data_IF_125201371219
#
_entry.id   IF_125201371219
#
_cell.length_a   1.000
_cell.length_b   1.000
_cell.length_c   1.000
_cell.angle_alpha   90.00
_cell.angle_beta   90.00
_cell.angle_gamma   90.00
#
_symmetry.space_group_name_H-M   'P 1'
#
loop_
_entity.id
_entity.type
_entity.pdbx_description
1 polymer ?
#
# COMPACT_ATOMS: atom_id res chain seq x y z
N UNK A 1 -24.09 -12.09 -18.08
CA UNK A 1 -22.93 -11.88 -17.05
C UNK A 1 -23.22 -10.80 -16.49
N UNK A 2 -23.94 -10.06 -15.05
CA UNK A 2 -24.56 -9.37 -15.05
C UNK A 2 -23.60 -7.89 -14.78
N UNK A 3 -24.10 -6.62 -15.30
CA UNK A 3 -23.34 -5.33 -15.36
C UNK A 3 -22.46 -5.25 -14.25
N UNK A 4 -23.00 -5.51 -13.09
CA UNK A 4 -22.33 -5.33 -11.61
C UNK A 4 -21.03 -6.06 -11.29
N UNK A 5 -21.12 -7.27 -11.94
CA UNK A 5 -20.34 -8.35 -11.76
C UNK A 5 -19.04 -7.59 -12.73
N UNK A 6 -19.71 -7.04 -14.08
CA UNK A 6 -18.51 -6.70 -14.82
C UNK A 6 -18.02 -5.47 -14.61
N UNK A 7 -18.70 -4.66 -13.52
CA UNK A 7 -18.47 -3.34 -13.20
C UNK A 7 -16.93 -3.19 -12.19
N UNK A 8 -17.90 -4.60 -11.01
CA UNK A 8 -16.65 -4.91 -9.90
C UNK A 8 -15.76 -5.85 -10.26
N UNK A 9 -15.49 -6.36 -11.65
CA UNK A 9 -14.34 -7.25 -12.57
C UNK A 9 -13.67 -5.97 -12.87
N UNK A 10 -13.89 -4.98 -13.77
CA UNK A 10 -13.01 -3.87 -14.00
C UNK A 10 -12.26 -3.05 -12.68
N UNK A 11 -13.01 -2.82 -12.34
CA UNK A 11 -12.58 -1.70 -10.95
C UNK A 11 -11.69 -2.57 -10.22
N UNK A 12 -11.73 -3.98 -9.96
CA UNK A 12 -10.71 -4.57 -9.23
C UNK A 12 -9.35 -4.96 -9.70
N UNK A 13 -9.75 -5.59 -11.60
CA UNK A 13 -8.96 -6.17 -12.07
C UNK A 13 -7.92 -5.13 -12.81
N UNK A 14 -8.41 -3.15 -13.51
CA UNK A 14 -8.12 -2.34 -13.48
C UNK A 14 -6.84 -1.37 -12.52
N UNK A 15 -6.55 -2.26 -10.81
CA UNK A 15 -5.76 -1.77 -10.11
C UNK A 15 -6.31 -0.42 -9.51
N UNK A 16 -7.37 0.49 -10.62
CA UNK A 16 -8.06 1.55 -9.90
C UNK A 16 -8.50 1.73 -8.32
N UNK A 17 -8.60 0.64 -7.99
CA UNK A 17 -8.89 0.71 -6.36
C UNK A 17 -8.48 0.36 -5.57
N UNK A 18 -7.32 -0.20 -5.82
CA UNK A 18 -6.17 -0.34 -4.61
C UNK A 18 -4.92 1.33 -4.96
N UNK A 19 -4.71 1.38 -5.90
CA UNK A 19 -4.19 2.77 -6.13
C UNK A 19 -4.92 3.98 -5.17
N UNK A 20 -6.24 4.01 -5.71
CA UNK A 20 -7.34 4.95 -4.63
C UNK A 20 -7.00 4.93 -3.48
N UNK A 21 -6.95 3.75 -3.14
CA UNK A 21 -6.94 3.47 -1.63
C UNK A 21 -5.69 4.05 -0.90
N UNK A 22 -4.46 3.57 -1.99
CA UNK A 22 -3.26 4.09 -1.36
C UNK A 22 -3.16 5.66 -1.60
N UNK A 23 -3.46 6.35 -2.44
CA UNK A 23 -3.75 7.37 -3.06
C UNK A 23 -3.99 8.09 -1.59
N UNK A 24 -5.49 7.84 -1.03
CA UNK A 24 -6.04 8.34 -0.09
C UNK A 24 -5.93 7.98 1.75
N UNK A 25 -4.88 7.24 1.59
CA UNK A 25 -3.96 7.20 2.87
C UNK A 25 -2.82 8.31 2.55
N UNK A 26 -2.52 8.47 1.32
CA UNK A 26 -1.52 9.81 1.18
C UNK A 26 -1.94 11.30 1.36
N UNK A 27 -3.25 11.25 0.84
CA UNK A 27 -3.91 12.06 1.11
C UNK A 27 -4.16 12.49 2.73
N UNK A 28 -4.64 11.08 3.33
CA UNK A 28 -4.53 11.75 5.04
C UNK A 28 -2.79 12.14 6.00
N UNK A 29 -1.88 11.39 5.07
CA UNK A 29 -0.50 11.55 5.78
C UNK A 29 -0.40 13.33 5.25
N UNK A 30 -0.83 13.54 4.03
CA UNK A 30 -0.12 14.81 3.83
C UNK A 30 -0.62 16.58 4.30
N UNK A 31 -2.15 16.11 4.59
CA UNK A 31 -3.32 16.50 5.08
C UNK A 31 -2.68 16.92 6.74
N UNK A 32 -2.34 16.03 7.86
CA UNK A 32 -1.72 15.50 8.83
C UNK A 32 0.03 17.07 8.65
N UNK A 33 0.48 16.60 7.82
CA UNK A 33 1.52 17.06 7.39
C UNK A 33 2.13 18.42 6.51
N UNK A 34 0.41 19.15 6.43
CA UNK A 34 -0.21 20.47 5.62
C UNK A 34 0.63 20.76 4.85
N UNK A 35 1.18 19.66 3.98
CA UNK A 35 1.82 19.34 2.36
C UNK A 35 0.74 19.07 1.23
N UNK A 36 -0.22 18.78 2.31
CA UNK A 36 -1.20 18.61 0.90
C UNK A 36 -1.56 19.69 -0.49
N UNK A 37 -1.08 18.68 -1.82
CA UNK A 37 -1.63 19.51 -3.16
C UNK A 37 -2.21 18.50 -3.67
N UNK A 38 -3.07 18.73 -4.93
CA UNK A 38 -3.70 17.98 -5.76
C UNK A 38 -3.26 17.34 -6.38
N UNK A 39 -1.80 18.17 -7.26
CA UNK A 39 -0.60 17.71 -7.95
C UNK A 39 -0.31 16.54 -7.63
N UNK A 40 -0.08 16.46 -6.53
CA UNK A 40 1.02 15.63 -5.19
C UNK A 40 -0.59 14.37 -5.33
N UNK A 41 -1.31 14.50 -5.10
CA UNK A 41 -2.58 13.07 -4.64
C UNK A 41 -2.42 12.56 -5.80
N UNK A 42 -2.33 13.56 -7.45
CA UNK A 42 -2.44 12.91 -8.31
C UNK A 42 -1.69 11.98 -9.01
N UNK A 43 -0.49 12.49 -8.44
CA UNK A 43 1.19 11.95 -9.03
C UNK A 43 0.96 10.31 -7.95
N UNK A 44 0.62 10.69 -6.67
CA UNK A 44 0.48 9.27 -5.77
C UNK A 44 -0.28 8.50 -6.61
N UNK A 45 -1.29 8.54 -6.92
CA UNK A 45 -2.40 8.01 -7.82
C UNK A 45 -1.68 7.88 -8.88
N UNK A 46 -1.00 8.31 -9.99
CA UNK A 46 -0.78 7.43 -11.30
C UNK A 46 1.07 6.45 -10.80
N UNK A 47 1.63 7.26 -10.01
CA UNK A 47 2.64 5.88 -9.56
C UNK A 47 1.99 4.63 -8.59
N UNK A 48 1.25 4.54 -7.78
CA UNK A 48 0.60 3.36 -7.32
C UNK A 48 -0.11 2.52 -8.46
N UNK A 49 -0.88 3.63 -9.50
CA UNK A 49 -1.70 2.50 -10.81
C UNK A 49 -0.36 2.04 -11.44
N UNK A 50 0.47 2.49 -12.03
CA UNK A 50 1.87 2.28 -12.64
C UNK A 50 1.96 1.12 -12.34
N UNK A 51 2.32 0.97 -10.86
CA UNK A 51 3.52 0.62 -9.91
C UNK A 51 2.47 -1.02 -9.78
N UNK A 52 1.17 -1.07 -9.18
CA UNK A 52 0.34 -2.23 -9.10
C UNK A 52 -0.06 -2.81 -10.78
N UNK A 53 -0.60 -2.41 -11.66
CA UNK A 53 -0.58 -2.54 -13.28
C UNK A 53 0.67 -3.19 -13.46
N UNK A 54 1.59 -2.62 -13.31
CA UNK A 54 2.93 -3.60 -13.81
C UNK A 54 3.19 -4.76 -12.87
N UNK A 55 2.86 -4.93 -11.46
CA UNK A 55 2.54 -6.19 -10.69
C UNK A 55 1.64 -7.41 -11.09
N UNK A 56 0.62 -6.84 -11.49
CA UNK A 56 -0.19 -7.72 -11.50
C UNK A 56 0.12 -8.34 -13.26
N UNK A 57 0.46 -7.21 -14.26
CA UNK A 57 0.16 -7.66 -15.97
C UNK A 57 1.58 -7.72 -16.30
N UNK A 58 3.14 -7.91 -15.49
CA UNK A 58 4.32 -7.54 -16.63
C UNK A 58 4.74 -8.49 -17.15
N UNK A 59 4.33 -9.79 -17.42
CA UNK A 59 4.57 -10.91 -18.15
C UNK A 59 3.40 -10.72 -19.61
N UNK A 60 2.69 -9.70 -19.64
CA UNK A 60 2.07 -9.55 -20.84
C UNK A 60 2.77 -7.87 -21.51
N UNK A 61 2.96 -8.09 -22.87
CA UNK A 61 3.62 -7.00 -23.80
C UNK A 61 2.87 -5.75 -23.71
N UNK A 62 1.37 -5.72 -23.44
CA UNK A 62 0.62 -4.53 -23.44
C UNK A 62 0.90 -3.68 -22.02
N UNK A 63 0.81 -4.16 -21.13
CA UNK A 63 1.43 -4.00 -19.81
C UNK A 63 2.85 -3.12 -19.45
N UNK A 64 3.91 -3.69 -20.17
CA UNK A 64 5.06 -2.97 -20.27
C UNK A 64 5.24 -1.77 -21.28
N UNK A 65 4.36 -1.81 -21.89
CA UNK A 65 3.91 -0.53 -23.00
C UNK A 65 3.21 0.75 -22.06
N UNK A 66 2.13 0.26 -21.52
CA UNK A 66 2.03 1.17 -20.73
C UNK A 66 2.05 1.49 -19.16
N UNK A 67 3.11 0.66 -18.86
CA UNK A 67 4.39 1.26 -17.53
C UNK A 67 5.17 2.29 -18.00
N UNK A 68 5.35 2.06 -19.57
CA UNK A 68 6.36 2.85 -19.98
C UNK A 68 5.92 4.34 -19.99
N UNK A 69 4.90 4.26 -20.77
CA UNK A 69 4.15 5.46 -21.21
C UNK A 69 3.79 6.51 -19.66
N UNK A 70 2.99 5.60 -18.75
CA UNK A 70 2.93 6.27 -17.53
C UNK A 70 4.59 6.98 -16.48
N UNK A 71 5.41 6.10 -16.95
CA UNK A 71 6.86 6.95 -16.62
C UNK A 71 6.97 7.96 -17.25
N UNK A 72 7.02 7.49 -18.11
CA UNK A 72 7.07 9.14 -19.41
C UNK A 72 6.08 10.25 -19.16
N UNK A 73 4.64 9.86 -18.98
CA UNK A 73 3.94 10.87 -18.07
C UNK A 73 4.16 11.83 -17.09
N UNK A 74 4.21 10.70 -15.86
CA UNK A 74 4.64 10.76 -14.22
C UNK A 74 5.95 11.60 -14.43
N UNK A 75 7.39 11.42 -14.84
CA UNK A 75 7.94 12.10 -15.42
C UNK A 75 8.21 13.49 -15.98
N UNK A 76 7.57 13.60 -16.60
CA UNK A 76 7.14 14.78 -17.76
C UNK A 76 6.69 16.40 -16.46
N UNK A 77 5.70 15.37 -15.78
CA UNK A 77 4.66 16.20 -14.97
C UNK A 77 5.38 16.46 -13.68
N UNK A 78 6.49 15.69 -13.50
CA UNK A 78 7.33 15.94 -11.84
C UNK A 78 8.46 16.81 -12.37
N UNK A 79 9.26 16.79 -13.70
CA UNK A 79 10.31 17.85 -14.05
C UNK A 79 9.67 18.69 -14.23
N UNK A 80 8.47 19.04 -14.51
CA UNK A 80 7.95 21.05 -15.10
C UNK A 80 7.25 21.18 -13.41
N UNK A 81 6.94 20.54 -12.57
CA UNK A 81 6.17 21.44 -11.47
C UNK A 81 6.89 21.11 -9.84
N UNK A 82 8.09 19.95 -10.32
CA UNK A 82 8.82 19.72 -9.11
C UNK A 82 10.36 20.09 -8.87
N UNK A 83 10.78 19.74 -7.62
CA UNK A 83 12.51 20.06 -7.84
C UNK A 83 13.36 18.79 -8.17
N UNK A 84 14.57 19.06 -8.87
CA UNK A 84 15.11 17.83 -9.07
C UNK A 84 15.43 16.58 -8.21
N UNK A 85 15.39 17.04 -6.45
CA UNK A 85 15.67 16.38 -5.46
C UNK A 85 14.17 15.76 -5.00
N UNK A 86 13.02 16.00 -5.39
CA UNK A 86 11.65 15.31 -5.25
C UNK A 86 11.40 14.17 -6.77
N UNK A 87 11.88 14.62 -7.63
CA UNK A 87 11.93 13.76 -8.84
C UNK A 87 13.05 12.46 -8.40
N UNK A 88 14.23 12.79 -8.24
CA UNK A 88 14.93 11.50 -7.63
C UNK A 88 14.47 10.87 -6.39
N UNK A 89 13.83 11.24 -5.56
CA UNK A 89 13.07 10.37 -4.30
C UNK A 89 12.10 9.33 -5.08
N UNK A 90 11.06 10.20 -6.00
CA UNK A 90 10.44 9.54 -6.87
C UNK A 90 11.09 8.33 -7.78
N UNK A 91 12.09 8.33 -8.44
CA UNK A 91 12.97 7.15 -9.36
C UNK A 91 13.09 6.30 -8.29
N UNK A 92 14.17 6.85 -7.14
CA UNK A 92 14.24 5.79 -5.92
C UNK A 92 13.33 4.84 -5.66
N UNK A 93 12.31 5.39 -5.10
CA UNK A 93 10.68 4.66 -4.63
C UNK A 93 10.58 3.64 -5.94
N UNK A 94 10.57 4.13 -7.01
CA UNK A 94 10.02 3.12 -8.65
C UNK A 94 11.60 2.19 -8.70
N UNK A 95 12.39 2.24 -8.85
CA UNK A 95 13.72 1.27 -8.52
C UNK A 95 13.05 0.61 -7.83
N UNK A 96 13.20 0.94 -6.31
CA UNK A 96 12.71 0.02 -5.57
C UNK A 96 11.41 -1.05 -5.41
N UNK A 97 10.44 -0.20 -5.71
CA UNK A 97 9.27 -0.44 -6.15
C UNK A 97 9.35 -1.71 -7.45
N UNK A 98 10.54 -1.77 -8.22
CA UNK A 98 10.61 -2.22 -9.60
C UNK A 98 11.18 -3.61 -8.96
N UNK A 99 12.15 -4.04 -7.97
CA UNK A 99 13.04 -4.85 -7.86
C UNK A 99 12.38 -5.72 -6.65
N UNK A 100 11.23 -5.61 -6.37
CA UNK A 100 10.20 -6.29 -5.50
C UNK A 100 9.23 -7.52 -7.10
N UNK A 101 9.29 -7.35 -8.17
CA UNK A 101 8.59 -7.91 -8.90
C UNK A 101 10.15 -8.58 -10.06
N UNK A 102 11.35 -8.07 -9.84
CA UNK A 102 12.10 -7.79 -11.00
C UNK A 102 12.52 -10.11 -11.27
N UNK A 103 11.68 -10.47 -11.90
CA UNK A 103 11.90 -11.83 -12.70
C UNK A 103 12.90 -11.51 -13.76
N UNK A 104 13.51 -10.60 -13.83
CA UNK A 104 14.35 -10.21 -15.12
C UNK A 104 15.85 -10.07 -14.55
N UNK A 105 15.71 -9.88 -13.12
CA UNK A 105 17.24 -9.78 -12.39
C UNK A 105 17.59 -10.69 -11.39
N UNK A 106 16.83 -12.01 -11.98
CA UNK A 106 17.08 -13.09 -11.03
C UNK A 106 16.52 -13.06 -9.78
N UNK A 107 16.65 -11.79 -9.23
CA UNK A 107 16.21 -11.62 -7.86
C UNK A 107 15.10 -11.38 -7.98
N UNK A 108 14.07 -12.35 -7.03
CA UNK A 108 12.44 -11.76 -6.95
C UNK A 108 12.45 -12.27 -5.41
N UNK A 109 12.24 -10.88 -4.96
CA UNK A 109 12.15 -10.67 -3.19
C UNK A 109 11.06 -11.11 -3.06
N UNK A 110 9.64 -11.83 -4.08
CA UNK A 110 8.58 -12.16 -3.91
C UNK A 110 8.65 -13.64 -3.21
N UNK A 111 9.86 -14.31 -3.74
CA UNK A 111 10.10 -15.22 -3.35
C UNK A 111 10.90 -15.83 -2.02
N UNK A 112 11.58 -14.55 -1.58
CA UNK A 112 11.80 -14.33 0.43
C UNK A 112 10.76 -14.20 1.10
N UNK A 113 10.05 -14.87 1.53
CA UNK A 113 9.25 -16.01 2.53
C UNK A 113 8.95 -14.21 3.36
N UNK A 114 10.19 -14.08 4.21
CA UNK A 114 9.92 -13.06 5.39
C UNK A 114 10.25 -11.37 5.31
N UNK A 115 10.89 -11.26 3.95
CA UNK A 115 11.24 -9.94 3.50
C UNK A 115 10.14 -9.52 2.81
N UNK A 116 8.60 -10.34 1.95
CA UNK A 116 8.21 -9.89 1.04
C UNK A 116 7.30 -8.47 1.84
N UNK A 117 6.94 -9.33 2.45
CA UNK A 117 5.96 -8.29 3.06
C UNK A 117 6.23 -7.14 3.83
N UNK A 118 7.21 -7.21 4.52
CA UNK A 118 8.04 -6.15 5.25
C UNK A 118 8.44 -5.52 4.03
N UNK A 119 8.66 -5.54 2.67
CA UNK A 119 8.99 -4.86 2.11
C UNK A 119 8.26 -4.37 1.09
N UNK A 120 7.24 -4.93 1.61
CA UNK A 120 5.89 -3.99 0.77
C UNK A 120 5.32 -2.93 2.01
N UNK A 121 5.29 -3.25 3.06
CA UNK A 121 5.23 -2.15 4.03
C UNK A 121 5.93 -0.60 3.73
N UNK A 122 7.18 -1.51 3.84
CA UNK A 122 8.50 -0.10 3.73
C UNK A 122 8.64 0.75 2.37
N UNK A 123 8.20 -0.25 0.73
CA UNK A 123 7.83 1.07 0.04
C UNK A 123 6.98 1.52 0.00
N UNK A 124 6.10 1.15 0.53
CA UNK A 124 4.63 1.94 1.38
C UNK A 124 5.00 2.89 1.87
N UNK A 125 6.21 2.61 3.04
CA UNK A 125 6.40 4.25 3.82
C UNK A 125 7.34 5.14 3.02
N UNK A 126 8.12 4.41 2.33
CA UNK A 126 8.69 5.41 1.69
C UNK A 126 8.14 6.23 0.43
N UNK A 127 6.75 5.37 -0.39
CA UNK A 127 6.05 6.08 -1.76
C UNK A 127 5.09 7.42 -0.39
N UNK A 128 4.58 6.82 1.06
CA UNK A 128 3.70 8.19 1.33
C UNK A 128 3.99 8.93 2.46
N UNK A 129 4.89 8.84 2.83
CA UNK A 129 6.25 10.07 3.54
C UNK A 129 7.02 10.47 3.10
N UNK A 130 8.83 9.37 3.02
CA UNK A 130 9.64 10.10 2.13
C UNK A 130 9.88 10.32 1.04
N UNK A 131 8.98 10.19 -0.14
CA UNK A 131 8.82 10.73 -1.91
C UNK A 131 8.19 11.69 -1.43
N UNK A 132 6.54 12.20 -0.75
CA UNK A 132 6.05 13.11 -1.02
C UNK A 132 6.22 14.52 -0.15
N UNK A 133 7.35 14.18 1.01
CA UNK A 133 7.52 15.00 2.06
C UNK A 133 8.71 15.83 1.88
N UNK A 134 8.80 17.04 2.10
CA UNK A 134 10.21 17.54 2.35
C UNK A 134 11.64 16.90 2.30
N UNK A 135 11.33 16.86 4.09
CA UNK A 135 12.06 15.94 4.72
C UNK A 135 11.58 14.86 5.29
N UNK A 136 12.61 14.10 5.50
CA UNK A 136 11.68 12.58 5.90
C UNK A 136 11.46 12.75 7.26
N UNK A 137 10.19 12.53 7.85
CA UNK A 137 9.47 12.36 9.15
C UNK A 137 9.73 10.74 9.40
N UNK A 138 10.89 10.58 10.70
CA UNK A 138 10.32 9.27 10.73
C UNK A 138 9.79 8.65 11.58
N UNK A 139 8.39 9.68 12.62
CA UNK A 139 7.33 8.73 13.46
C UNK A 139 6.35 8.87 12.04
N UNK A 140 6.39 9.16 11.22
CA UNK A 140 5.10 9.26 10.29
C UNK A 140 5.88 7.75 9.40
N UNK A 141 6.94 7.62 9.33
CA UNK A 141 7.38 6.88 8.35
C UNK A 141 7.45 5.15 8.85
N UNK A 142 7.72 5.02 10.09
CA UNK A 142 7.73 4.18 11.48
C UNK A 142 5.59 3.72 11.42
N UNK A 143 5.10 4.15 11.75
CA UNK A 143 3.90 4.68 11.85
C UNK A 143 2.92 3.98 10.53
N UNK A 144 3.56 4.63 9.07
CA UNK A 144 2.99 4.13 8.01
C UNK A 144 3.68 2.03 7.77
N UNK A 145 4.74 2.41 7.87
CA UNK A 145 5.28 0.68 7.51
C UNK A 145 5.14 -0.38 8.56
N UNK A 146 4.79 0.40 10.03
CA UNK A 146 3.92 -0.23 11.00
C UNK A 146 2.29 -0.97 10.25
N UNK A 147 1.64 0.11 9.97
CA UNK A 147 0.34 0.06 9.51
C UNK A 147 0.10 -0.69 8.77
N UNK A 148 1.07 -0.74 7.33
CA UNK A 148 0.54 -1.48 6.21
C UNK A 148 0.96 -2.57 5.95
N UNK A 149 2.23 -2.87 7.32
CA UNK A 149 2.45 -4.45 6.92
C UNK A 149 1.65 -5.26 7.82
N UNK A 150 0.89 -4.51 8.76
CA UNK A 150 -0.26 -5.40 9.71
C UNK A 150 -0.88 -5.69 8.72
N UNK A 151 -1.74 -4.85 8.05
CA UNK A 151 -3.18 -5.11 6.95
C UNK A 151 -2.85 -5.95 5.80
N UNK A 152 -1.44 -6.28 5.31
CA UNK A 152 -0.63 -7.11 4.33
C UNK A 152 -0.57 -8.68 4.79
N UNK A 153 -0.07 -8.71 6.23
CA UNK A 153 0.25 -9.97 6.51
C UNK A 153 -0.94 -10.88 5.82
N UNK A 154 -2.35 -10.71 6.05
CA UNK A 154 -3.23 -11.72 6.02
C UNK A 154 -3.74 -11.82 4.76
N UNK A 155 -2.65 -11.23 3.50
CA UNK A 155 -2.66 -11.37 2.26
C UNK A 155 -1.49 -12.90 2.06
N UNK A 156 -0.73 -12.91 3.08
CA UNK A 156 0.33 -14.18 3.04
C UNK A 156 -0.92 -15.23 3.49
N UNK A 157 -1.52 -15.29 4.59
CA UNK A 157 -2.93 -16.16 4.81
C UNK A 157 -3.19 -16.52 3.74
N UNK A 158 -4.25 -15.60 2.83
CA UNK A 158 -4.90 -15.96 1.47
C UNK A 158 -4.18 -16.65 0.70
N UNK A 159 -2.86 -16.38 0.15
CA UNK A 159 -2.13 -17.80 -0.61
C UNK A 159 -0.96 -18.47 -0.63
N UNK A 160 -1.19 -18.91 1.01
CA UNK A 160 -0.82 -19.93 1.45
C UNK A 160 -0.48 -21.24 0.76
N UNK A 161 -1.88 -21.41 -0.10
CA UNK A 161 -1.65 -22.58 -0.78
C UNK A 161 -1.45 -22.02 -2.23
N UNK A 162 -0.45 -20.87 -3.04
CA UNK A 162 -0.78 -20.28 -3.96
C UNK A 162 1.07 -20.60 -4.34
N UNK A 163 1.20 -19.90 -3.10
CA UNK A 163 2.76 -19.58 -2.69
C UNK A 163 3.68 -21.09 -2.56
N UNK A 164 4.90 -21.37 -3.68
CA UNK A 164 5.44 -22.57 -3.74
C UNK A 164 6.79 -22.18 -3.03
N UNK A 165 7.19 -21.44 -2.51
CA UNK A 165 8.05 -20.82 -1.19
C UNK A 165 7.78 -21.08 0.07
N UNK A 166 8.63 -21.16 1.03
CA UNK A 166 8.04 -20.85 2.55
C UNK A 166 7.59 -19.63 2.81
N UNK A 167 6.36 -18.71 3.36
CA UNK A 167 5.73 -17.66 3.36
C UNK A 167 5.79 -17.76 5.38
N UNK A 168 5.54 -16.43 5.49
CA UNK A 168 5.69 -16.02 6.89
C UNK A 168 4.68 -16.90 7.38
N UNK A 169 3.16 -17.02 7.38
CA UNK A 169 2.12 -18.39 7.88
C UNK A 169 2.51 -19.61 7.56
N UNK A 170 3.37 -20.37 6.67
CA UNK A 170 3.83 -21.42 6.71
C UNK A 170 5.34 -21.86 7.39
N UNK A 171 5.83 -20.34 7.68
CA UNK A 171 6.92 -20.56 9.09
C UNK A 171 6.77 -20.86 10.42
N UNK A 172 5.47 -19.80 10.78
CA UNK A 172 5.28 -18.87 12.36
C UNK A 172 3.51 -19.99 12.55
N UNK A 173 3.02 -20.04 11.46
CA UNK A 173 1.91 -20.62 11.50
C UNK A 173 0.84 -19.54 11.30
N UNK A 174 -1.01 -19.77 11.08
CA UNK A 174 -1.45 -18.93 10.58
C UNK A 174 -2.03 -18.00 11.43
N UNK A 175 -2.26 -18.53 13.39
CA UNK A 175 -2.59 -17.86 14.40
C UNK A 175 -1.59 -16.60 14.98
N UNK A 176 -0.12 -16.95 14.55
CA UNK A 176 1.06 -16.26 14.92
C UNK A 176 1.17 -15.16 14.05
N UNK A 177 0.78 -15.47 12.66
CA UNK A 177 0.59 -14.19 11.25
C UNK A 177 -0.56 -13.66 11.73
N UNK A 178 -1.56 -13.40 12.51
CA UNK A 178 -2.74 -12.61 13.01
C UNK A 178 -2.20 -11.84 14.07
N UNK A 179 -1.30 -12.75 14.92
CA UNK A 179 -0.81 -12.16 16.04
C UNK A 179 0.30 -10.82 15.95
N UNK A 180 0.90 -11.21 15.14
CA UNK A 180 2.32 -10.57 14.66
C UNK A 180 1.41 -9.52 13.81
N UNK A 181 0.45 -9.05 13.39
CA UNK A 181 -0.40 -7.75 12.52
C UNK A 181 -1.09 -7.33 13.70
N UNK A 182 -1.64 -7.86 14.72
CA UNK A 182 -2.41 -6.92 15.62
C UNK A 182 -0.98 -6.72 16.83
N UNK A 183 0.31 -7.18 16.61
CA UNK A 183 1.40 -6.54 16.90
C UNK A 183 2.06 -5.51 16.49
N UNK A 184 1.89 -5.16 15.19
CA UNK A 184 1.77 -3.95 13.98
C UNK A 184 1.61 -2.82 14.53
N UNK A 185 -0.39 -3.80 14.45
CA UNK A 185 -1.14 -2.46 14.59
C UNK A 185 -0.94 -1.30 15.77
N UNK A 186 -0.50 -2.64 16.88
CA UNK A 186 -0.36 -1.92 18.23
C UNK A 186 0.57 -0.82 18.25
N UNK A 187 1.99 -1.33 17.91
CA UNK A 187 2.97 -0.40 17.33
C UNK A 187 2.42 0.94 16.73
N UNK A 188 2.04 0.81 15.47
CA UNK A 188 1.37 1.70 14.89
C UNK A 188 0.65 3.01 15.69
N UNK A 189 -0.04 2.05 16.56
CA UNK A 189 -1.11 3.06 17.48
C UNK A 189 -0.65 3.43 18.37
N UNK A 190 0.51 3.24 19.23
CA UNK A 190 1.07 3.75 20.01
C UNK A 190 2.21 5.04 19.45
N UNK A 191 2.92 4.70 18.10
CA UNK A 191 3.25 6.33 17.67
C UNK A 191 2.01 6.91 16.99
N UNK A 192 1.34 6.38 16.83
CA UNK A 192 0.29 7.48 16.08
C UNK A 192 -0.12 8.54 17.41
N UNK A 193 -0.57 7.74 18.35
CA UNK A 193 -0.96 8.75 19.64
C UNK A 193 0.01 9.99 19.89
N UNK A 194 1.50 9.36 20.01
CA UNK A 194 2.15 10.41 20.62
C UNK A 194 3.23 11.64 19.53
N UNK A 195 2.93 10.96 18.00
CA UNK A 195 3.35 11.84 16.93
C UNK A 195 2.19 12.65 15.98
N UNK A 196 1.05 12.32 16.02
CA UNK A 196 0.02 12.75 15.49
C UNK A 196 -1.00 14.18 16.50
N UNK A 197 -1.70 14.83 15.72
CA UNK A 197 -2.76 15.40 16.31
C UNK A 197 -4.12 14.66 16.60
N UNK A 198 -4.69 14.72 17.50
CA UNK A 198 -5.82 14.30 17.62
C UNK A 198 -6.94 13.31 17.35
N UNK A 199 -7.55 14.79 16.02
CA UNK A 199 -8.42 13.96 14.99
C UNK A 199 -7.69 12.44 13.99
N UNK A 200 -6.54 12.99 13.61
CA UNK A 200 -5.77 11.97 12.56
C UNK A 200 -5.51 10.49 13.46
N UNK A 201 -5.09 10.83 15.24
CA UNK A 201 -4.61 9.77 15.93
C UNK A 201 -6.50 9.24 16.05
N UNK A 202 -7.34 9.55 16.69
CA UNK A 202 -8.34 8.71 16.74
C UNK A 202 -8.92 8.51 14.87
N UNK A 203 -8.97 9.25 13.84
CA UNK A 203 -9.41 7.95 12.57
C UNK A 203 -8.49 7.14 12.35
N UNK A 204 -7.31 6.90 12.49
CA UNK A 204 -6.21 6.15 12.60
C UNK A 204 -6.34 4.97 13.56
N UNK A 205 -7.29 4.52 14.50
CA UNK A 205 -7.55 4.17 15.83
C UNK A 205 -8.51 3.30 15.60
N UNK A 206 -9.82 4.35 14.81
CA UNK A 206 -11.00 3.64 14.63
C UNK A 206 -10.53 3.26 12.88
N UNK A 207 -10.00 3.13 12.38
CA UNK A 207 -9.33 2.44 11.36
C UNK A 207 -9.09 0.66 12.11
N UNK A 208 -8.21 0.96 13.14
CA UNK A 208 -7.81 -0.30 13.38
C UNK A 208 -8.40 -1.20 14.20
N UNK A 209 -9.43 -0.60 14.50
CA UNK A 209 -10.78 -1.48 15.29
C UNK A 209 -11.33 -2.23 14.25
N UNK A 210 -11.17 -1.72 12.88
CA UNK A 210 -12.36 -2.97 11.96
C UNK A 210 -11.03 -3.54 11.24
N UNK A 211 -9.83 -2.98 11.21
CA UNK A 211 -8.89 -4.08 11.17
C UNK A 211 -8.43 -4.99 11.96
N UNK A 212 -8.56 -4.50 13.12
CA UNK A 212 -8.88 -5.84 14.20
C UNK A 212 -9.90 -7.20 13.52
N UNK A 213 -10.83 -6.64 13.14
CA UNK A 213 -12.17 -7.44 13.28
C UNK A 213 -11.70 -8.42 11.46
N UNK A 214 -10.86 -7.37 10.64
CA UNK A 214 -10.78 -7.92 9.31
C UNK A 214 -9.90 -9.09 9.14
N UNK A 215 -8.57 -8.84 10.24
CA UNK A 215 -7.38 -9.66 10.66
C UNK A 215 -7.85 -11.12 11.25
N UNK A 216 -9.12 -10.95 12.24
CA UNK A 216 -9.46 -11.74 13.07
C UNK A 216 -9.71 -13.05 12.26
N UNK A 217 -10.87 -12.28 11.24
CA UNK A 217 -11.67 -13.44 10.06
C UNK A 217 -10.99 -13.66 9.07
N UNK A 218 -10.05 -13.39 8.64
CA UNK A 218 -8.96 -13.85 7.94
C UNK A 218 -8.56 -15.45 7.47
N UNK A 219 -8.85 -16.27 6.81
CA UNK A 219 -8.65 -17.29 6.37
C UNK A 219 -8.63 -17.40 4.57
N UNK A 220 -7.53 -18.66 4.63
CA UNK A 220 -7.38 -19.41 3.30
C UNK A 220 -8.45 -19.73 2.46
N UNK A 221 -9.73 -19.96 3.00
CA UNK A 221 -11.09 -20.08 2.27
C UNK A 221 -12.07 -18.61 2.66
N UNK A 222 -11.51 -17.76 2.70
CA UNK A 222 -12.28 -16.53 2.34
C UNK A 222 -12.45 -15.98 0.59
N UNK A 223 -13.15 -16.07 0.36
CA UNK A 223 -13.79 -15.34 -0.98
C UNK A 223 -12.83 -14.06 -1.40
N UNK A 224 -12.61 -14.47 -2.19
CA UNK A 224 -11.44 -13.30 -3.13
C UNK A 224 -11.91 -11.44 -2.90
N UNK A 225 -12.95 -11.38 -2.66
CA UNK A 225 -13.22 -9.92 -2.53
C UNK A 225 -13.21 -9.19 -1.35
N UNK A 226 -13.31 -10.59 -0.54
CA UNK A 226 -12.62 -10.13 1.46
C UNK A 226 -11.36 -9.53 1.08
N UNK A 227 -10.51 -10.01 0.32
CA UNK A 227 -9.16 -8.96 0.66
C UNK A 227 -8.85 -8.18 -0.59
N UNK A 228 -9.73 -8.21 -1.87
CA UNK A 228 -9.42 -7.20 -2.79
C UNK A 228 -10.30 -5.95 -2.85
N UNK A 229 -11.32 -5.90 -2.06
CA UNK A 229 -12.35 -4.82 -1.41
C UNK A 229 -11.96 -4.68 -0.13
N UNK A 230 -11.99 -5.37 1.06
CA UNK A 230 -12.57 -5.11 2.00
C UNK A 230 -11.26 -4.88 2.90
N UNK A 231 -10.02 -5.44 2.41
CA UNK A 231 -8.80 -5.30 3.10
C UNK A 231 -7.88 -4.24 2.44
N UNK A 232 -7.70 -4.17 1.24
CA UNK A 232 -7.16 -2.89 0.58
C UNK A 232 -8.15 -1.83 1.31
N UNK A 233 -9.38 -1.97 1.49
CA UNK A 233 -10.51 -0.31 2.04
C UNK A 233 -9.68 -0.30 3.49
N UNK A 234 -8.84 -0.50 4.33
CA UNK A 234 -8.14 -0.52 5.55
C UNK A 234 -7.57 0.90 4.90
N UNK A 235 -6.72 0.74 3.73
CA UNK A 235 -6.01 1.71 3.32
C UNK A 235 -6.13 3.22 3.20
N UNK A 236 -7.55 3.29 2.59
CA UNK A 236 -8.32 4.53 2.19
C UNK A 236 -9.26 5.11 3.62
N UNK A 237 -9.60 3.78 4.55
CA UNK A 237 -10.37 4.21 5.86
C UNK A 237 -9.54 5.80 6.67
N UNK A 238 -8.69 5.87 6.94
CA UNK A 238 -8.64 6.52 8.03
C UNK A 238 -8.56 8.46 7.09
N UNK A 239 -8.56 8.15 5.89
CA UNK A 239 -8.94 9.59 5.33
C UNK A 239 -10.66 9.37 5.25
N UNK A 240 -11.09 8.48 5.14
CA UNK A 240 -12.95 8.44 5.08
C UNK A 240 -13.08 9.14 6.56
N UNK A 241 -12.81 8.22 7.71
CA UNK A 241 -13.02 8.55 8.82
C UNK A 241 -12.85 9.70 9.40
N UNK A 242 -11.69 10.96 8.97
CA UNK A 242 -11.19 12.16 9.32
C UNK A 242 -12.30 12.77 8.18
N UNK A 243 -12.82 12.79 7.41
CA UNK A 243 -13.72 13.41 6.47
C UNK A 243 -14.98 13.43 7.36
N UNK A 244 -15.11 12.13 7.92
CA UNK A 244 -16.60 11.93 9.05
C UNK A 244 -16.33 12.90 10.50
N UNK A 245 -15.23 13.06 10.69
CA UNK A 245 -15.18 13.40 12.16
C UNK A 245 -15.16 15.07 12.04
N UNK A 246 -14.94 15.62 11.00
CA UNK A 246 -14.79 16.89 10.69
C UNK A 246 -16.40 17.73 9.88
#
# INVERSE_FOLDING_TARGET
MNVINLLKNILLKSQIYVSLCATLLGVFILQEQESYQNTLAFILFLTFWNGYFFTVYHKRKFAKIWNILGFVLISSILLKYFDLNFYLKWLIVLILGFIYNADFLNINLRQFSLVKTFYVGFIWALSLVWFPLKEMNWAWFFIIFFYTSAITFPFEIRDLKRDDFTTLPMKIGIQNTKYLSYIFLCLSSVLAIYFMKFEFAISLFLTFTFAFILIYFSHQKREDWYYSFLMESLSLMPFLILVLLK
#
